data_IF_460705075670
#
_entry.id   IF_460705075670
#
_cell.length_a   1.000
_cell.length_b   1.000
_cell.length_c   1.000
_cell.angle_alpha   90.00
_cell.angle_beta   90.00
_cell.angle_gamma   90.00
#
_symmetry.space_group_name_H-M   'P 1'
#
loop_
_entity.id
_entity.type
_entity.pdbx_description
1 polymer ?
#
# COMPACT_ATOMS: atom_id res chain seq x y z
N UNK A 1 -1.24 12.71 15.44
CA UNK A 1 -0.78 11.24 14.56
C UNK A 1 -1.47 9.71 15.65
N UNK A 2 -1.64 8.66 14.44
CA UNK A 2 -2.14 7.92 14.82
C UNK A 2 -1.78 6.84 15.38
N UNK A 3 -1.73 5.58 16.76
CA UNK A 3 -1.16 4.61 17.50
C UNK A 3 -0.92 3.52 16.37
N UNK A 4 -0.12 3.20 16.06
CA UNK A 4 0.56 2.01 15.47
C UNK A 4 -0.54 0.99 14.85
N UNK A 5 -1.36 0.74 16.78
CA UNK A 5 -2.36 -0.76 16.31
C UNK A 5 -3.47 0.04 15.39
N UNK A 6 -3.66 1.44 15.57
CA UNK A 6 -4.92 1.41 14.51
C UNK A 6 -4.52 1.50 12.79
N UNK A 7 -3.04 1.98 12.64
CA UNK A 7 -2.54 1.64 11.26
C UNK A 7 -2.42 0.23 10.72
N UNK A 8 -2.35 -0.81 11.46
CA UNK A 8 -2.07 -1.94 11.11
C UNK A 8 -3.62 -2.49 10.48
N UNK A 9 -4.59 -1.64 10.85
CA UNK A 9 -5.97 -1.87 10.46
C UNK A 9 -6.22 -1.63 8.98
N UNK A 10 -5.46 -0.79 8.37
CA UNK A 10 -5.31 -0.24 7.30
C UNK A 10 -5.22 -1.72 5.96
N UNK A 11 -4.25 -2.55 6.69
CA UNK A 11 -4.01 -3.84 5.54
C UNK A 11 -5.30 -4.62 5.74
N UNK A 12 -5.76 -5.23 4.98
CA UNK A 12 -6.92 -5.85 4.89
C UNK A 12 -6.71 -7.40 4.62
N UNK A 13 -6.96 -8.02 6.20
CA UNK A 13 -6.10 -9.38 6.37
C UNK A 13 -6.84 -10.81 5.24
N UNK A 14 -5.76 -11.41 4.82
CA UNK A 14 -5.86 -12.44 4.05
C UNK A 14 -6.79 -12.04 2.58
N UNK A 15 -5.97 -10.59 2.22
CA UNK A 15 -5.74 -10.43 0.61
C UNK A 15 -4.38 -10.49 -0.42
N UNK A 16 -3.26 -10.77 0.60
CA UNK A 16 -2.43 -10.84 0.18
C UNK A 16 -1.98 -12.13 -0.70
N UNK A 17 -1.49 -11.49 -2.36
CA UNK A 17 -1.39 -13.24 -3.21
C UNK A 17 -0.37 -12.81 -4.29
N UNK A 18 0.12 -13.65 -4.62
CA UNK A 18 0.87 -13.46 -5.89
C UNK A 18 -0.17 -13.57 -6.96
N UNK A 19 0.41 -12.61 -8.15
CA UNK A 19 -0.50 -12.38 -9.78
C UNK A 19 0.92 -12.78 -10.11
N UNK A 20 0.46 -12.59 -11.91
CA UNK A 20 1.23 -13.04 -13.16
C UNK A 20 2.70 -11.72 -13.09
N UNK A 21 2.77 -10.46 -12.14
CA UNK A 21 3.75 -10.03 -12.41
C UNK A 21 4.73 -9.65 -11.16
N UNK A 22 3.85 -10.23 -10.38
CA UNK A 22 4.38 -10.26 -8.68
C UNK A 22 3.36 -10.42 -7.65
N UNK A 23 3.10 -9.68 -6.74
CA UNK A 23 2.08 -9.90 -5.86
C UNK A 23 1.06 -8.57 -5.37
N UNK A 24 0.29 -8.71 -4.98
CA UNK A 24 -0.82 -8.23 -4.68
C UNK A 24 -1.01 -8.11 -3.20
N UNK A 25 -1.96 -6.74 -2.52
CA UNK A 25 -2.78 -6.92 -1.27
C UNK A 25 -3.74 -5.37 -1.14
N UNK A 26 -4.73 -5.15 -0.53
CA UNK A 26 -5.94 -4.43 -0.31
C UNK A 26 -5.49 -3.72 0.57
N UNK A 27 -5.60 -2.62 0.58
CA UNK A 27 -6.20 -1.65 1.93
C UNK A 27 -7.25 -0.59 2.01
N UNK A 28 -8.11 -0.61 3.03
CA UNK A 28 -9.36 0.41 3.69
C UNK A 28 -8.37 1.22 4.41
N UNK A 29 -9.19 2.36 4.07
CA UNK A 29 -9.03 3.49 4.97
C UNK A 29 -9.38 3.99 5.87
N UNK A 30 -9.09 3.34 6.80
CA UNK A 30 -9.98 3.35 8.02
C UNK A 30 -9.64 4.62 9.07
N UNK A 31 -8.68 5.41 8.78
CA UNK A 31 -8.57 6.56 9.52
C UNK A 31 -8.93 7.91 9.79
N UNK A 32 -8.77 8.49 8.15
CA UNK A 32 -9.10 9.00 7.41
C UNK A 32 -9.64 9.73 6.51
N UNK A 33 -10.34 10.92 5.74
CA UNK A 33 -9.93 10.98 4.52
C UNK A 33 -8.57 11.89 4.27
N UNK A 34 -7.65 11.27 3.29
CA UNK A 34 -6.67 12.40 2.67
C UNK A 34 -5.96 12.24 1.68
N UNK A 35 -4.94 13.00 1.24
CA UNK A 35 -4.38 13.18 -0.10
C UNK A 35 -2.94 12.54 0.05
N UNK A 36 -2.64 11.28 -1.01
CA UNK A 36 -1.79 11.01 -0.89
C UNK A 36 -0.87 11.76 -2.34
N UNK A 37 -0.19 12.02 -1.73
CA UNK A 37 1.10 13.15 -2.86
C UNK A 37 2.42 12.22 -3.24
N UNK A 38 2.91 11.01 -2.82
CA UNK A 38 3.94 10.02 -2.25
C UNK A 38 2.92 8.60 -2.10
N UNK A 39 3.64 7.90 -2.78
CA UNK A 39 3.69 6.18 -3.08
C UNK A 39 4.70 5.65 -2.42
N UNK A 40 4.94 4.53 -1.49
CA UNK A 40 6.24 3.87 -1.22
C UNK A 40 7.02 4.62 -0.03
N UNK A 41 8.25 3.51 -0.13
CA UNK A 41 8.39 2.14 -0.62
C UNK A 41 7.61 1.45 0.35
N UNK A 42 7.47 0.15 -0.36
CA UNK A 42 7.20 -1.29 0.03
C UNK A 42 8.00 -1.75 0.68
N UNK A 43 8.17 -2.49 1.72
CA UNK A 43 9.55 -3.03 2.11
C UNK A 43 9.05 -4.64 2.39
N UNK A 44 9.46 -6.12 2.06
CA UNK A 44 8.78 -6.60 2.24
C UNK A 44 9.83 -7.88 2.22
N UNK A 45 10.48 -8.40 3.95
CA UNK A 45 10.93 -9.08 4.38
C UNK A 45 12.76 -8.68 4.29
N UNK A 46 12.99 -7.15 4.23
CA UNK A 46 13.76 -6.31 4.26
C UNK A 46 14.19 -6.09 2.62
N UNK A 47 13.55 -6.29 2.07
CA UNK A 47 13.85 -5.96 0.03
C UNK A 47 12.47 -4.83 0.26
N UNK A 48 13.37 -3.61 -0.63
CA UNK A 48 12.11 -2.60 -0.24
C UNK A 48 12.28 -2.52 -2.49
N UNK A 49 10.61 -2.00 -2.81
CA UNK A 49 10.29 -2.19 -3.92
C UNK A 49 9.70 -0.62 -3.91
N UNK A 50 10.53 0.29 -5.09
CA UNK A 50 10.45 1.72 -5.07
C UNK A 50 8.86 1.78 -5.65
N UNK A 51 8.56 3.26 -5.62
CA UNK A 51 7.22 3.93 -6.80
C UNK A 51 7.00 3.02 -7.49
N UNK A 52 8.13 3.32 -8.48
CA UNK A 52 8.14 3.11 -10.45
C UNK A 52 7.38 1.61 -10.04
N UNK A 53 7.38 0.89 -9.23
CA UNK A 53 7.39 -0.61 -9.04
C UNK A 53 6.19 -1.08 -8.78
N UNK A 54 5.41 -0.30 -8.41
CA UNK A 54 4.35 0.34 -7.58
C UNK A 54 2.65 0.52 -7.99
N UNK A 55 1.83 -0.15 -8.40
CA UNK A 55 0.46 0.13 -8.79
C UNK A 55 -0.57 0.12 -8.02
N UNK A 56 -0.94 1.71 -8.04
CA UNK A 56 -2.46 1.49 -7.16
C UNK A 56 -3.46 1.58 -7.97
N UNK A 57 -4.42 0.60 -7.27
CA UNK A 57 -5.56 0.38 -8.53
C UNK A 57 -7.11 0.96 -7.28
N UNK A 58 -7.97 1.57 -7.67
CA UNK A 58 -9.10 2.32 -7.21
C UNK A 58 -10.00 1.91 -7.84
N UNK A 59 -11.49 1.82 -7.50
CA UNK A 59 -12.45 1.65 -8.62
C UNK A 59 -12.61 2.33 -9.91
N UNK A 60 -11.79 3.50 -9.82
CA UNK A 60 -11.74 4.27 -11.17
C UNK A 60 -10.51 4.36 -11.79
N UNK A 61 -9.72 4.44 -11.82
CA UNK A 61 -8.44 4.20 -11.92
C UNK A 61 -7.36 3.62 -11.78
N UNK A 62 -6.60 3.31 -12.29
CA UNK A 62 -4.96 2.84 -12.06
C UNK A 62 -3.89 3.71 -12.60
N UNK A 63 -2.76 3.66 -11.43
CA UNK A 63 -1.53 4.82 -11.69
C UNK A 63 -0.89 3.59 -11.38
N UNK A 64 1.03 3.94 -11.46
CA UNK A 64 1.45 3.70 -10.99
C UNK A 64 2.49 4.50 -9.82
N UNK A 65 2.78 4.22 -8.91
CA UNK A 65 3.00 5.19 -7.68
C UNK A 65 3.81 5.72 -7.93
N UNK A 66 4.73 6.04 -8.67
CA UNK A 66 5.85 7.84 -9.10
C UNK A 66 4.51 8.34 -9.78
N UNK A 67 3.66 7.72 -10.40
CA UNK A 67 2.69 9.12 -11.17
C UNK A 67 2.02 9.97 -9.86
N UNK A 68 1.85 9.51 -8.46
CA UNK A 68 1.80 9.70 -7.44
C UNK A 68 2.05 11.03 -6.85
N UNK A 69 1.38 12.52 -7.28
CA UNK A 69 2.73 13.55 -6.61
C UNK A 69 1.79 14.51 -6.24
N UNK A 70 3.02 15.47 -5.85
CA UNK A 70 2.16 16.63 -5.39
C UNK A 70 1.50 17.48 -6.12
N UNK A 71 1.69 17.57 -7.92
CA UNK A 71 0.58 17.59 -8.34
C UNK A 71 -0.19 17.30 -9.57
N UNK A 72 -0.03 15.53 -8.71
CA UNK A 72 -1.17 14.96 -9.28
C UNK A 72 -1.05 13.81 -8.28
N UNK A 73 -1.81 14.83 -7.30
CA UNK A 73 -2.33 13.83 -5.76
C UNK A 73 -2.88 12.50 -6.34
N UNK A 74 -3.38 11.96 -5.11
CA UNK A 74 -4.49 10.87 -5.09
C UNK A 74 -4.89 10.87 -3.98
N UNK A 75 -6.49 11.87 -4.32
CA UNK A 75 -7.35 11.77 -2.50
C UNK A 75 -7.55 9.87 -2.39
N UNK A 76 -7.93 9.11 -0.83
CA UNK A 76 -8.32 8.42 -0.40
C UNK A 76 -9.50 8.89 0.72
N UNK A 77 -10.37 8.60 0.55
CA UNK A 77 -11.51 8.94 1.21
C UNK A 77 -11.89 8.26 2.59
N UNK A 78 -12.09 8.45 3.64
CA UNK A 78 -12.28 7.19 4.59
C UNK A 78 -13.37 6.37 4.46
N UNK A 79 -13.11 5.08 4.31
CA UNK A 79 -13.61 3.81 4.40
C UNK A 79 -13.32 2.83 2.41
N UNK A 80 -12.81 4.12 1.86
CA UNK A 80 -12.20 3.65 0.88
C UNK A 80 -11.41 2.53 0.64
N UNK A 81 -11.77 1.50 -0.12
CA UNK A 81 -11.02 0.15 -0.86
C UNK A 81 -10.23 0.57 -2.21
N UNK A 82 -8.88 -0.08 -1.93
CA UNK A 82 -7.90 0.44 -2.93
C UNK A 82 -7.05 -1.15 -2.65
N UNK A 83 -5.91 -1.00 -3.90
CA UNK A 83 -5.25 -2.35 -3.90
C UNK A 83 -4.46 -2.05 -4.79
N UNK A 84 -3.03 -2.42 -3.74
CA UNK A 84 -1.66 -2.05 -4.47
C UNK A 84 -0.74 -3.57 -5.00
N UNK A 85 -0.63 -3.32 -6.12
CA UNK A 85 0.34 -4.26 -6.59
C UNK A 85 2.02 -4.24 -7.26
N UNK A 86 2.29 -4.98 -6.83
CA UNK A 86 3.77 -5.09 -7.08
C UNK A 86 4.47 -5.71 -8.10
N UNK A 87 5.06 -5.15 -8.62
CA UNK A 87 6.08 -6.32 -9.83
C UNK A 87 7.15 -6.43 -9.50
N UNK A 88 7.29 -7.65 -9.36
CA UNK A 88 8.67 -8.30 -8.46
C UNK A 88 8.74 -9.98 -8.62
N UNK A 89 9.49 -10.64 -7.94
CA UNK A 89 9.10 -11.42 -8.18
C UNK A 89 7.99 -12.28 -7.39
N UNK A 90 7.59 -13.57 -7.65
CA UNK A 90 6.38 -14.07 -6.83
C UNK A 90 6.95 -14.05 -5.28
N UNK A 91 5.79 -14.52 -4.15
CA UNK A 91 6.52 -14.39 -2.99
C UNK A 91 6.15 -15.62 -2.84
N UNK A 92 7.09 -16.71 -2.08
CA UNK A 92 7.12 -17.82 -1.30
C UNK A 92 5.93 -18.12 -0.41
N UNK A 93 5.69 -19.58 -1.08
CA UNK A 93 4.40 -19.55 0.36
C UNK A 93 5.03 -19.46 1.62
N UNK A 94 4.41 -18.97 2.77
CA UNK A 94 4.54 -19.13 3.88
C UNK A 94 4.30 -17.45 4.61
N UNK A 95 4.94 -16.91 5.56
CA UNK A 95 4.62 -15.74 5.62
C UNK A 95 5.51 -14.75 5.76
N UNK A 96 4.98 -13.81 5.38
CA UNK A 96 6.17 -12.34 5.03
C UNK A 96 5.55 -11.40 5.42
N UNK A 97 6.73 -10.19 5.58
CA UNK A 97 6.69 -9.09 6.63
C UNK A 97 6.78 -7.99 5.77
N UNK A 98 5.88 -7.06 5.81
CA UNK A 98 5.77 -5.73 4.61
C UNK A 98 5.74 -4.68 5.66
N UNK A 99 6.16 -3.85 5.10
CA UNK A 99 6.60 -1.94 5.75
C UNK A 99 5.84 -1.34 4.82
N UNK A 100 4.85 -0.34 4.69
CA UNK A 100 4.62 0.22 3.91
C UNK A 100 4.50 1.85 4.23
N UNK A 101 5.17 2.40 3.11
CA UNK A 101 5.22 4.21 3.68
C UNK A 101 4.40 4.71 2.58
N UNK A 102 3.45 5.85 3.07
CA UNK A 102 2.86 6.65 2.13
C UNK A 102 3.10 8.41 2.90
N UNK A 103 3.32 9.37 1.29
CA UNK A 103 3.21 10.55 2.14
C UNK A 103 1.29 11.38 1.58
N UNK A 104 0.94 12.00 3.06
CA UNK A 104 -0.19 12.77 3.07
C UNK A 104 0.44 13.96 2.75
N UNK A 105 -0.56 14.90 2.60
CA UNK A 105 -0.48 16.34 2.29
C UNK A 105 -0.83 16.76 3.81
N UNK A 106 -2.09 16.08 4.45
CA UNK A 106 -2.60 16.48 5.46
C UNK A 106 -1.95 16.78 6.79
N UNK A 107 -1.23 15.13 6.80
CA UNK A 107 -0.61 14.73 8.35
C UNK A 107 0.66 14.00 7.70
N UNK A 108 1.48 14.29 6.72
CA UNK A 108 2.90 13.82 6.07
C UNK A 108 2.96 12.59 6.04
N UNK A 109 4.12 11.51 6.61
CA UNK A 109 4.30 10.31 6.37
C UNK A 109 3.55 9.27 7.21
N UNK A 110 2.78 8.56 6.75
CA UNK A 110 2.48 7.29 7.45
C UNK A 110 3.11 6.05 6.89
N UNK A 111 3.58 5.44 8.01
CA UNK A 111 4.18 3.93 7.70
C UNK A 111 3.50 3.01 9.10
N UNK A 112 3.15 1.72 8.03
CA UNK A 112 2.79 0.51 9.11
C UNK A 112 3.40 -0.53 8.90
N UNK A 113 3.17 -1.74 9.69
CA UNK A 113 3.80 -2.61 9.21
C UNK A 113 2.46 -3.96 9.38
N UNK A 114 2.63 -5.37 8.38
CA UNK A 114 1.73 -6.05 8.98
C UNK A 114 2.57 -7.22 8.33
N UNK A 115 1.53 -8.50 8.93
CA UNK A 115 2.30 -9.71 8.33
C UNK A 115 1.00 -10.38 7.61
N UNK A 116 1.45 -11.81 6.71
CA UNK A 116 0.57 -12.81 5.79
C UNK A 116 1.12 -13.47 5.64
N UNK A 117 0.06 -14.45 5.01
CA UNK A 117 0.33 -15.73 4.26
C UNK A 117 -0.04 -15.59 3.36
N UNK A 118 0.81 -16.15 2.16
CA UNK A 118 0.71 -16.51 1.01
C UNK A 118 0.53 -17.94 1.12
N UNK A 119 -0.43 -18.29 0.14
CA UNK A 119 -1.09 -20.08 -0.12
C UNK A 119 -0.41 -20.48 -1.11
#
# INVERSE_FOLDING_TARGET
MFPSFVLTKLYVKGSLKNNEKGFQFDLKNVVDSGTLVEIGPITVDGKPYEAAFITVVTSNQERTGDQVTRTNPLPVYLGMLFSLRVNGDPLTPGEHTFNVSVLTREIGRIKFDFQDTVA
#
